data_IF_968501866413
#
_entry.id   IF_968501866413
#
_cell.length_a   1.000
_cell.length_b   1.000
_cell.length_c   1.000
_cell.angle_alpha   90.00
_cell.angle_beta   90.00
_cell.angle_gamma   90.00
#
_symmetry.space_group_name_H-M   'P 1'
#
loop_
_entity.id
_entity.type
_entity.pdbx_description
1 polymer ?
#
# COMPACT_ATOMS: atom_id res chain seq x y z
N UNK A 1 34.62 6.38 -14.58
CA UNK A 1 33.60 5.56 -14.15
C UNK A 1 34.12 3.95 -13.93
N UNK A 2 34.21 3.73 -12.46
CA UNK A 2 34.53 2.14 -11.41
C UNK A 2 34.21 1.64 -12.96
N UNK A 3 35.19 0.23 -13.46
CA UNK A 3 34.69 -1.07 -14.14
C UNK A 3 33.41 -1.06 -13.51
N UNK A 4 33.31 -1.53 -12.45
CA UNK A 4 32.48 -2.25 -11.49
C UNK A 4 31.25 -1.57 -11.73
N UNK A 5 31.10 -0.49 -11.76
CA UNK A 5 30.18 0.38 -11.80
C UNK A 5 29.59 0.00 -12.98
N UNK A 6 30.23 0.10 -14.34
CA UNK A 6 29.99 0.13 -15.64
C UNK A 6 29.46 -1.43 -15.77
N UNK A 7 30.17 -2.41 -15.13
CA UNK A 7 29.46 -3.50 -15.05
C UNK A 7 27.91 -3.86 -14.82
N UNK A 8 27.71 -3.48 -13.54
CA UNK A 8 26.33 -2.86 -12.80
C UNK A 8 25.48 -2.43 -13.91
N UNK A 9 25.90 -1.23 -14.53
CA UNK A 9 24.72 -0.59 -15.54
C UNK A 9 24.68 -1.43 -16.03
N UNK A 10 25.24 -2.06 -16.96
CA UNK A 10 24.91 -3.22 -18.27
C UNK A 10 24.27 -4.10 -17.90
N UNK A 11 24.08 -5.02 -16.58
CA UNK A 11 23.62 -5.86 -16.13
C UNK A 11 22.04 -5.62 -15.70
N UNK A 12 22.06 -4.27 -15.45
CA UNK A 12 20.61 -3.49 -15.14
C UNK A 12 19.77 -3.38 -16.24
N UNK A 13 20.57 -2.77 -17.06
CA UNK A 13 19.92 -2.65 -18.21
C UNK A 13 19.63 -3.63 -19.50
N UNK A 14 20.45 -4.81 -19.41
CA UNK A 14 20.29 -6.07 -20.04
C UNK A 14 19.06 -6.85 -19.22
N UNK A 15 18.82 -6.70 -18.23
CA UNK A 15 17.85 -7.96 -17.23
C UNK A 15 16.68 -6.75 -17.25
N UNK A 16 16.42 -5.23 -17.67
CA UNK A 16 16.07 -4.53 -18.26
C UNK A 16 14.52 -5.10 -19.26
N UNK A 17 15.40 -5.19 -20.40
CA UNK A 17 15.68 -4.96 -22.10
C UNK A 17 14.64 -6.92 -21.77
N UNK A 18 15.56 -8.07 -20.66
CA UNK A 18 14.64 -9.10 -20.52
C UNK A 18 13.19 -8.99 -20.52
N UNK A 19 13.05 -8.64 -19.20
CA UNK A 19 12.09 -8.82 -18.40
C UNK A 19 10.93 -7.78 -19.39
N UNK A 20 11.04 -6.64 -20.16
CA UNK A 20 10.16 -5.78 -21.14
C UNK A 20 10.04 -6.87 -21.98
N UNK A 21 10.77 -7.50 -22.57
CA UNK A 21 10.34 -8.83 -23.73
C UNK A 21 9.71 -9.76 -23.21
N UNK A 22 10.45 -10.49 -21.64
CA UNK A 22 9.84 -11.65 -21.38
C UNK A 22 8.11 -11.74 -20.83
N UNK A 23 7.72 -10.23 -20.60
CA UNK A 23 6.77 -10.19 -19.71
C UNK A 23 5.13 -10.09 -21.07
N UNK A 24 4.61 -10.57 -20.85
CA UNK A 24 2.81 -10.59 -21.49
C UNK A 24 2.13 -9.64 -20.67
N UNK A 25 2.43 -8.42 -21.17
CA UNK A 25 1.59 -7.12 -20.44
C UNK A 25 0.01 -7.11 -20.89
N UNK A 26 -0.59 -7.51 -22.22
CA UNK A 26 -1.77 -8.17 -22.32
C UNK A 26 -2.49 -8.99 -21.79
N UNK A 27 -2.17 -9.78 -20.78
CA UNK A 27 -2.17 -10.92 -19.85
C UNK A 27 -2.74 -9.90 -18.63
N UNK A 28 -1.77 -9.10 -18.27
CA UNK A 28 -2.27 -8.14 -17.33
C UNK A 28 -2.90 -7.09 -17.72
N UNK A 29 -3.45 -6.75 -18.79
CA UNK A 29 -4.58 -5.80 -18.88
C UNK A 29 -5.64 -6.63 -18.77
N UNK A 30 -6.41 -7.41 -19.67
CA UNK A 30 -7.48 -8.72 -19.63
C UNK A 30 -7.47 -9.01 -18.23
N UNK A 31 -6.42 -9.21 -17.61
CA UNK A 31 -6.82 -9.31 -16.22
C UNK A 31 -7.78 -8.34 -15.14
N UNK A 32 -6.95 -7.13 -15.15
CA UNK A 32 -7.64 -5.70 -14.63
C UNK A 32 -9.01 -5.41 -15.53
N UNK A 33 -8.93 -5.31 -16.98
CA UNK A 33 -10.42 -5.75 -17.47
C UNK A 33 -11.53 -6.18 -17.04
N UNK A 34 -11.04 -7.33 -16.99
CA UNK A 34 -11.97 -8.77 -16.05
C UNK A 34 -11.61 -7.96 -14.56
N UNK A 35 -11.59 -8.09 -13.99
CA UNK A 35 -11.67 -7.77 -12.61
C UNK A 35 -12.68 -5.95 -12.84
N UNK A 36 -12.55 -5.65 -13.36
CA UNK A 36 -13.24 -3.81 -14.22
C UNK A 36 -14.47 -4.69 -13.89
N UNK A 37 -15.28 -5.39 -14.82
CA UNK A 37 -16.22 -5.67 -15.48
C UNK A 37 -16.66 -6.88 -14.13
N UNK A 38 -16.44 -7.29 -13.80
CA UNK A 38 -16.40 -8.30 -12.74
C UNK A 38 -16.85 -7.22 -11.46
N UNK A 39 -16.63 -5.82 -11.50
CA UNK A 39 -17.02 -5.21 -10.22
C UNK A 39 -18.37 -4.30 -10.65
N UNK A 40 -18.79 -4.32 -11.69
CA UNK A 40 -19.99 -3.90 -12.28
C UNK A 40 -20.80 -4.93 -12.20
N UNK A 41 -20.75 -6.07 -12.69
CA UNK A 41 -21.48 -6.60 -12.85
C UNK A 41 -21.95 -7.14 -11.25
N UNK A 42 -21.94 -6.84 -10.25
CA UNK A 42 -21.60 -7.75 -8.79
C UNK A 42 -22.11 -5.88 -7.88
N UNK A 43 -22.23 -4.67 -8.36
CA UNK A 43 -22.57 -3.89 -7.94
C UNK A 43 -24.05 -3.87 -8.22
N UNK A 44 -24.66 -4.64 -7.36
CA UNK A 44 -26.14 -4.07 -6.92
C UNK A 44 -25.79 -3.55 -5.40
N UNK A 45 -25.52 -2.46 -5.87
CA UNK A 45 -25.73 -1.38 -4.26
C UNK A 45 -27.12 -1.52 -4.22
N UNK A 46 -28.41 -2.21 -3.91
CA UNK A 46 -29.53 -2.22 -3.10
C UNK A 46 -30.25 -1.21 -3.34
N UNK A 47 -29.81 0.04 -3.78
CA UNK A 47 -30.53 1.16 -4.00
C UNK A 47 -31.28 0.86 -5.55
N UNK A 48 -32.74 1.12 -5.69
CA UNK A 48 -32.71 0.72 -7.06
C UNK A 48 -32.78 1.85 -8.07
N UNK A 49 -31.08 3.04 -8.22
CA UNK A 49 -31.30 4.05 -8.08
C UNK A 49 -30.30 3.60 -9.24
N UNK A 50 -30.99 3.42 -10.70
CA UNK A 50 -30.52 3.24 -12.03
C UNK A 50 -29.54 4.41 -12.68
N UNK A 51 -29.90 5.57 -11.99
CA UNK A 51 -29.10 6.78 -12.41
C UNK A 51 -27.28 6.32 -11.45
N UNK A 52 -27.38 6.03 -10.39
CA UNK A 52 -26.32 6.07 -9.81
C UNK A 52 -25.41 4.33 -10.34
N UNK A 53 -26.10 3.69 -10.95
CA UNK A 53 -25.32 2.50 -11.67
C UNK A 53 -24.84 2.70 -12.69
N UNK A 54 -25.53 3.51 -13.48
CA UNK A 54 -25.14 4.18 -14.62
C UNK A 54 -23.82 4.75 -14.89
N UNK A 55 -23.72 5.90 -13.57
CA UNK A 55 -22.39 6.76 -13.27
C UNK A 55 -21.49 5.99 -13.32
N UNK A 56 -21.86 4.83 -12.18
CA UNK A 56 -20.27 3.53 -11.26
C UNK A 56 -20.23 3.08 -13.09
N UNK A 57 -21.12 2.51 -13.82
CA UNK A 57 -20.62 1.87 -15.15
C UNK A 57 -20.00 2.57 -15.96
N UNK A 58 -20.39 3.77 -16.56
CA UNK A 58 -19.66 4.93 -16.86
C UNK A 58 -18.30 5.10 -16.26
N UNK A 59 -17.67 5.87 -15.23
CA UNK A 59 -16.79 5.33 -14.52
C UNK A 59 -15.60 4.46 -14.81
N UNK A 60 -16.30 3.31 -14.90
CA UNK A 60 -15.71 2.39 -14.81
C UNK A 60 -15.09 1.58 -16.07
N UNK A 61 -16.09 1.67 -16.81
CA UNK A 61 -15.60 1.87 -18.90
C UNK A 61 -14.68 2.83 -19.15
N UNK A 62 -14.72 4.12 -18.68
CA UNK A 62 -13.81 4.93 -18.51
C UNK A 62 -11.90 4.42 -18.30
N UNK A 63 -12.42 4.05 -17.47
CA UNK A 63 -11.20 3.07 -17.00
C UNK A 63 -10.36 2.06 -17.90
N UNK A 64 -11.58 1.36 -18.03
CA UNK A 64 -11.22 -0.14 -19.41
C UNK A 64 -10.72 1.39 -20.41
N UNK A 65 -11.37 1.65 -21.04
CA UNK A 65 -11.12 2.54 -21.82
C UNK A 65 -9.62 3.36 -21.85
N UNK A 66 -8.92 3.37 -21.18
CA UNK A 66 -8.09 3.85 -20.77
C UNK A 66 -6.86 3.09 -20.79
N UNK A 67 -6.85 1.89 -20.06
CA UNK A 67 -6.30 0.43 -20.65
C UNK A 67 -6.36 -0.27 -21.39
N UNK A 68 -7.28 -0.12 -22.44
CA UNK A 68 -7.12 -0.37 -23.88
C UNK A 68 -6.26 0.69 -24.42
N UNK A 69 -6.21 1.98 -24.32
CA UNK A 69 -5.44 2.93 -25.05
C UNK A 69 -3.80 2.47 -24.85
N UNK A 70 -3.44 2.07 -23.77
CA UNK A 70 -2.55 1.96 -23.32
C UNK A 70 -2.25 0.63 -24.05
N UNK A 71 -2.79 -0.44 -23.87
CA UNK A 71 -2.82 -1.64 -24.50
C UNK A 71 -2.15 -1.51 -26.37
N UNK A 72 -3.00 -1.08 -26.72
CA UNK A 72 -3.11 -0.38 -27.98
C UNK A 72 -1.04 0.09 -28.63
N UNK A 73 -1.14 1.20 -27.48
CA UNK A 73 -0.14 2.30 -27.78
C UNK A 73 1.06 1.84 -27.52
N UNK A 74 1.09 0.52 -26.55
CA UNK A 74 2.36 -0.50 -26.07
C UNK A 74 2.56 -1.04 -27.73
N UNK A 75 1.69 -2.10 -27.77
CA UNK A 75 1.58 -3.01 -28.51
C UNK A 75 2.25 -2.42 -30.18
N UNK A 76 1.64 -1.00 -30.82
CA UNK A 76 2.54 -0.04 -32.02
C UNK A 76 3.41 0.84 -31.67
N UNK A 77 3.18 1.57 -30.72
CA UNK A 77 4.86 2.23 -30.36
C UNK A 77 5.69 2.21 -29.03
N UNK A 78 5.52 1.87 -27.97
CA UNK A 78 6.02 2.39 -27.03
C UNK A 78 7.26 0.93 -26.93
N UNK A 79 6.83 -0.46 -27.14
CA UNK A 79 7.67 -1.37 -26.80
C UNK A 79 8.67 -1.33 -27.97
N UNK A 80 8.25 -0.70 -29.14
CA UNK A 80 9.80 -0.25 -29.77
C UNK A 80 10.61 0.51 -29.55
N UNK A 81 9.87 1.45 -28.82
CA UNK A 81 10.61 3.39 -28.53
C UNK A 81 11.46 2.77 -27.30
N UNK A 82 11.21 1.56 -26.42
CA UNK A 82 11.84 1.35 -25.09
C UNK A 82 12.60 0.12 -25.31
N UNK A 83 12.72 -0.88 -26.47
CA UNK A 83 13.48 -1.55 -27.09
C UNK A 83 14.68 -0.53 -27.87
N UNK A 84 14.46 0.04 -28.71
CA UNK A 84 15.14 0.86 -29.06
C UNK A 84 16.31 1.86 -28.07
N UNK A 85 15.57 2.50 -27.13
CA UNK A 85 16.07 2.88 -26.06
C UNK A 85 17.50 2.10 -25.36
N UNK A 86 17.02 1.10 -25.01
CA UNK A 86 17.58 0.23 -24.20
C UNK A 86 19.22 -0.37 -24.95
N UNK A 87 18.90 -0.59 -26.13
CA UNK A 87 19.48 -1.36 -27.01
C UNK A 87 20.77 -0.12 -27.54
N UNK A 88 20.30 1.41 -27.83
CA UNK A 88 21.17 2.58 -27.62
C UNK A 88 21.96 2.70 -26.34
N UNK A 89 21.10 2.36 -25.65
CA UNK A 89 22.02 2.78 -24.32
C UNK A 89 23.40 1.69 -23.82
N UNK A 90 23.01 0.53 -24.29
CA UNK A 90 23.40 -0.90 -24.36
C UNK A 90 24.95 -0.49 -25.43
N UNK A 91 24.87 0.24 -26.31
CA UNK A 91 25.67 0.43 -27.39
C UNK A 91 26.40 1.74 -26.88
N UNK A 92 25.77 1.97 -25.80
CA UNK A 92 26.86 3.49 -25.47
C UNK A 92 26.43 5.11 -26.32
N UNK A 93 25.26 4.57 -27.24
CA UNK A 93 24.69 5.95 -27.66
C UNK A 93 23.70 6.95 -26.96
N UNK A 94 23.07 6.27 -26.05
CA UNK A 94 22.40 6.79 -25.42
C UNK A 94 23.10 7.47 -23.88
N UNK A 95 22.64 8.71 -23.23
CA UNK A 95 23.02 9.30 -22.01
C UNK A 95 22.18 8.39 -21.34
N UNK A 96 22.47 7.58 -20.22
CA UNK A 96 22.24 7.09 -19.48
C UNK A 96 22.73 7.77 -17.60
N UNK A 97 21.30 8.58 -17.34
CA UNK A 97 21.59 9.18 -15.71
C UNK A 97 21.62 8.78 -15.15
N UNK A 98 22.54 8.67 -13.83
CA UNK A 98 23.00 7.56 -13.24
C UNK A 98 22.81 8.86 -11.68
N UNK A 99 21.73 8.50 -11.09
CA UNK A 99 21.40 8.84 -9.76
C UNK A 99 21.45 8.36 -8.21
N UNK A 100 22.12 8.60 -7.29
CA UNK A 100 22.09 7.93 -6.09
C UNK A 100 20.79 7.77 -5.44
N UNK A 101 20.23 6.72 -4.85
CA UNK A 101 18.95 6.70 -4.57
C UNK A 101 18.98 7.06 -2.73
N UNK A 102 17.98 6.64 -2.22
CA UNK A 102 18.14 6.47 -0.61
C UNK A 102 18.85 5.19 -0.51
N UNK A 103 19.03 4.65 0.53
CA UNK A 103 19.60 3.51 0.90
C UNK A 103 21.31 2.79 -0.07
N UNK A 104 21.55 3.91 -0.67
CA UNK A 104 22.94 2.96 -1.44
C UNK A 104 22.27 2.71 -2.97
N UNK A 105 20.74 2.58 -3.13
CA UNK A 105 20.19 2.24 -4.48
C UNK A 105 20.26 3.33 -5.52
N UNK A 106 20.71 2.72 -6.49
CA UNK A 106 20.96 3.31 -7.52
C UNK A 106 20.35 3.52 -9.25
N UNK A 107 19.75 4.69 -9.40
CA UNK A 107 18.48 4.48 -10.46
C UNK A 107 19.47 5.24 -11.66
N UNK A 108 19.02 4.10 -12.76
CA UNK A 108 19.44 4.74 -13.97
C UNK A 108 18.21 5.22 -14.49
N UNK A 109 18.46 6.50 -15.38
CA UNK A 109 16.90 7.24 -15.92
C UNK A 109 17.50 7.53 -17.29
N UNK A 110 16.58 7.12 -17.98
CA UNK A 110 17.05 7.11 -19.87
C UNK A 110 15.82 7.76 -20.46
N UNK A 111 15.67 8.59 -21.33
CA UNK A 111 14.75 9.42 -22.29
C UNK A 111 15.01 8.75 -23.28
N UNK A 112 13.78 8.28 -23.67
CA UNK A 112 13.52 8.05 -25.02
C UNK A 112 12.51 9.21 -25.81
N UNK A 113 12.23 8.27 -27.11
CA UNK A 113 11.29 9.61 -27.69
C UNK A 113 9.72 9.61 -27.15
N UNK A 114 8.92 8.34 -26.92
CA UNK A 114 7.87 7.99 -26.38
C UNK A 114 7.61 7.79 -24.89
N UNK A 115 8.68 7.46 -24.45
CA UNK A 115 9.08 6.84 -23.05
C UNK A 115 10.21 7.29 -22.10
N UNK A 116 10.10 6.98 -20.80
CA UNK A 116 11.23 7.52 -20.17
C UNK A 116 11.79 6.16 -19.38
N UNK A 117 12.67 5.81 -19.60
CA UNK A 117 13.07 4.67 -18.35
C UNK A 117 13.53 4.40 -17.22
N UNK A 118 13.22 4.45 -15.78
CA UNK A 118 13.80 4.46 -14.83
C UNK A 118 13.77 2.96 -14.39
N UNK A 119 15.23 2.56 -14.08
CA UNK A 119 15.67 1.06 -13.80
C UNK A 119 16.42 1.35 -12.56
N UNK A 120 15.78 0.93 -11.03
CA UNK A 120 16.15 0.93 -9.70
C UNK A 120 16.84 -0.28 -9.29
N UNK A 121 18.14 -0.29 -8.90
CA UNK A 121 19.21 -1.61 -8.66
C UNK A 121 19.26 -1.08 -7.19
N UNK A 122 18.43 -2.17 -7.00
CA UNK A 122 18.57 -2.29 -5.24
C UNK A 122 20.27 -3.39 -4.41
N UNK A 123 20.45 -2.31 -3.78
CA UNK A 123 21.48 -3.09 -3.01
C UNK A 123 21.58 -4.02 -2.26
N UNK A 124 20.50 -3.84 -1.49
CA UNK A 124 20.46 -4.56 0.10
C UNK A 124 20.11 -5.95 -0.03
N UNK A 125 19.75 -6.53 -0.98
CA UNK A 125 19.01 -8.11 -1.33
C UNK A 125 19.00 -8.86 -2.76
N UNK A 126 20.04 -9.32 -3.45
CA UNK A 126 20.47 -9.83 -4.15
C UNK A 126 20.25 -8.95 -5.67
N UNK A 127 20.93 -8.30 -5.46
CA UNK A 127 20.89 -6.68 -7.14
C UNK A 127 19.15 -6.71 -7.39
N UNK A 128 18.45 -6.77 -6.57
CA UNK A 128 17.14 -7.12 -7.40
C UNK A 128 16.79 -5.62 -8.36
N UNK A 129 16.86 -5.64 -9.52
CA UNK A 129 16.81 -4.64 -10.67
C UNK A 129 14.75 -4.61 -10.37
N UNK A 130 14.30 -3.12 -10.48
CA UNK A 130 12.51 -2.66 -10.72
C UNK A 130 13.16 -1.73 -11.89
N UNK A 131 11.83 -2.13 -12.74
CA UNK A 131 12.06 -1.45 -14.51
C UNK A 131 10.41 -0.20 -14.00
N UNK A 132 10.98 0.76 -14.15
CA UNK A 132 9.88 1.51 -14.63
C UNK A 132 9.54 2.54 -15.70
N UNK A 133 8.79 2.49 -16.44
CA UNK A 133 8.57 3.19 -17.82
C UNK A 133 7.28 4.08 -17.55
N UNK A 134 7.69 5.21 -17.75
CA UNK A 134 7.02 6.68 -17.99
C UNK A 134 6.48 6.62 -19.22
N UNK A 135 5.08 6.88 -19.53
CA UNK A 135 4.46 6.91 -20.46
C UNK A 135 4.12 8.32 -20.81
N UNK A 136 4.44 8.59 -21.99
CA UNK A 136 4.29 9.82 -22.90
C UNK A 136 3.20 9.89 -23.33
N UNK A 137 1.92 11.23 -23.51
CA UNK A 137 1.06 11.20 -24.35
C UNK A 137 -0.02 10.48 -24.31
N UNK A 138 -0.48 9.67 -22.88
CA UNK A 138 -1.69 8.81 -22.29
C UNK A 138 -2.75 10.38 -22.54
N UNK A 139 -4.08 9.51 -22.54
CA UNK A 139 -4.94 10.66 -21.65
C UNK A 139 -5.38 10.55 -20.92
N UNK A 140 -5.77 12.07 -19.99
CA UNK A 140 -6.28 11.48 -19.03
C UNK A 140 -7.84 11.66 -18.86
N UNK A 141 -8.55 11.02 -17.97
CA UNK A 141 -10.23 10.91 -17.94
C UNK A 141 -10.61 11.62 -16.56
N UNK A 142 -11.80 12.49 -16.52
CA UNK A 142 -12.51 12.79 -15.59
C UNK A 142 -13.44 12.16 -14.67
N UNK A 143 -13.58 11.43 -13.81
CA UNK A 143 -14.51 10.29 -13.61
C UNK A 143 -15.06 11.26 -12.46
N UNK A 144 -16.89 11.30 -12.40
CA UNK A 144 -17.70 11.86 -11.51
C UNK A 144 -18.00 10.67 -10.20
N UNK A 145 -17.70 10.89 -9.33
CA UNK A 145 -17.62 10.07 -8.08
C UNK A 145 -18.85 9.96 -7.43
N UNK A 146 -19.97 9.76 -7.68
CA UNK A 146 -20.97 9.89 -6.42
C UNK A 146 -20.45 9.83 -4.96
N UNK A 147 -21.39 10.52 -3.98
CA UNK A 147 -21.31 9.99 -2.71
C UNK A 147 -22.03 8.57 -2.31
N UNK A 148 -21.14 7.71 -2.63
CA UNK A 148 -21.94 6.63 -2.26
C UNK A 148 -22.02 6.33 -1.00
N UNK A 149 -20.93 6.65 -0.45
CA UNK A 149 -20.58 6.40 1.10
C UNK A 149 -21.70 6.75 2.17
N UNK A 150 -22.27 7.56 2.26
CA UNK A 150 -23.26 8.91 2.70
C UNK A 150 -22.54 8.71 4.31
N UNK A 151 -21.04 9.06 4.07
CA UNK A 151 -20.67 9.62 5.46
C UNK A 151 -21.00 11.00 5.78
N UNK A 152 -21.03 11.37 6.99
CA UNK A 152 -20.72 12.57 7.47
C UNK A 152 -19.22 13.54 7.46
N UNK A 153 -19.06 14.37 6.61
CA UNK A 153 -17.83 15.18 6.66
C UNK A 153 -16.78 15.01 7.91
N UNK A 154 -17.13 14.52 9.10
CA UNK A 154 -15.98 13.97 9.91
C UNK A 154 -15.74 12.55 9.32
N UNK A 155 -16.50 11.75 9.23
CA UNK A 155 -16.17 10.54 9.19
C UNK A 155 -15.55 10.12 7.34
N UNK A 156 -15.89 11.21 6.57
CA UNK A 156 -15.09 11.29 5.42
C UNK A 156 -13.36 12.08 5.73
N UNK A 157 -13.13 13.06 6.84
CA UNK A 157 -12.08 14.04 7.15
C UNK A 157 -11.30 12.35 7.59
N UNK A 158 -11.67 11.86 8.35
CA UNK A 158 -10.66 10.37 8.81
C UNK A 158 -10.57 9.73 8.18
N UNK A 159 -11.23 9.04 7.37
CA UNK A 159 -10.65 8.10 6.14
C UNK A 159 -9.92 9.06 5.64
N UNK A 160 -9.78 10.41 5.03
CA UNK A 160 -8.64 10.81 4.30
C UNK A 160 -7.47 10.90 5.36
N UNK A 161 -8.31 11.54 6.18
CA UNK A 161 -6.55 11.71 7.25
C UNK A 161 -5.21 10.60 6.84
N UNK A 162 -6.02 9.40 7.67
CA UNK A 162 -5.03 7.70 7.58
C UNK A 162 -4.85 7.61 6.22
N UNK A 163 -5.03 7.88 4.89
CA UNK A 163 -4.37 8.20 3.57
C UNK A 163 -3.10 9.02 3.37
N UNK A 164 -3.98 10.29 4.21
CA UNK A 164 -2.87 11.43 3.69
C UNK A 164 -1.39 11.32 4.81
N UNK A 165 -1.46 10.09 5.86
CA UNK A 165 -0.49 9.99 6.40
C UNK A 165 0.17 9.07 5.94
N UNK A 166 -0.41 8.22 5.42
CA UNK A 166 0.55 7.29 4.28
C UNK A 166 0.63 7.76 3.21
N UNK A 167 0.01 6.82 1.81
CA UNK A 167 0.40 7.16 0.63
C UNK A 167 -0.36 8.60 -0.21
N UNK A 168 -0.64 8.99 0.67
CA UNK A 168 -1.62 10.26 0.04
C UNK A 168 -0.58 11.55 -0.03
N UNK A 169 -0.30 12.04 -1.28
CA UNK A 169 0.07 13.60 -1.45
C UNK A 169 -0.93 14.60 -2.08
N UNK A 170 -0.50 15.55 -2.52
CA UNK A 170 -0.62 17.22 -3.07
C UNK A 170 -0.33 17.32 -4.13
N UNK A 171 -0.98 17.62 -4.89
CA UNK A 171 -0.76 17.79 -6.21
C UNK A 171 -1.76 19.41 -6.46
N UNK A 172 -0.91 20.63 -6.99
CA UNK A 172 -1.15 21.78 -7.02
C UNK A 172 -2.38 21.99 -6.25
N UNK A 173 -2.10 21.60 -5.09
CA UNK A 173 -3.45 22.24 -3.54
C UNK A 173 -4.30 21.00 -3.49
N UNK A 174 -4.10 20.38 -3.99
CA UNK A 174 -5.58 19.03 -3.97
C UNK A 174 -4.89 17.45 -3.32
N UNK A 175 -5.96 16.87 -3.37
CA UNK A 175 -5.37 15.55 -2.65
C UNK A 175 -5.28 14.87 -3.34
N UNK A 176 -4.13 14.02 -3.54
CA UNK A 176 -3.74 12.81 -5.00
C UNK A 176 -3.49 12.04 -4.12
N UNK A 177 -3.38 11.05 -5.28
CA UNK A 177 -2.15 9.37 -4.76
C UNK A 177 -1.50 9.11 -5.91
N UNK A 178 -0.49 8.38 -5.78
CA UNK A 178 0.13 7.48 -6.80
C UNK A 178 -0.43 6.01 -6.49
N UNK A 179 -1.04 5.30 -7.44
CA UNK A 179 -1.22 3.92 -6.44
C UNK A 179 -1.15 3.02 -7.81
N UNK A 180 -0.44 1.54 -7.16
CA UNK A 180 -0.46 0.03 -8.45
C UNK A 180 -1.78 -0.37 -8.11
N UNK A 181 -2.45 -0.54 -7.27
CA UNK A 181 -3.28 -1.36 -6.66
C UNK A 181 -4.69 -0.55 -6.86
N UNK A 182 -5.05 -1.54 -7.73
CA UNK A 182 -7.02 -0.96 -8.51
C UNK A 182 -7.56 -0.87 -7.14
N UNK A 183 -7.98 -1.48 -5.97
CA UNK A 183 -8.68 -1.37 -5.08
C UNK A 183 -8.21 -0.08 -4.01
N UNK A 184 -7.18 0.15 -4.07
CA UNK A 184 -6.84 1.64 -3.80
C UNK A 184 -7.22 2.88 -4.52
N UNK A 185 -7.03 2.83 -6.08
CA UNK A 185 -7.65 3.77 -6.91
C UNK A 185 -9.37 4.03 -6.57
N UNK A 186 -10.10 2.76 -6.47
CA UNK A 186 -11.20 2.58 -6.19
C UNK A 186 -11.95 3.45 -5.06
N UNK A 187 -11.27 2.92 -4.28
CA UNK A 187 -11.31 3.37 -2.41
C UNK A 187 -10.85 4.59 -2.42
N UNK A 188 -10.03 4.86 -2.82
CA UNK A 188 -9.75 6.56 -2.65
C UNK A 188 -10.74 7.28 -3.25
N UNK A 189 -10.79 6.80 -5.07
CA UNK A 189 -12.13 7.94 -5.33
C UNK A 189 -13.34 8.16 -4.37
N UNK A 190 -13.67 6.64 -4.45
CA UNK A 190 -15.13 7.30 -2.94
C UNK A 190 -14.73 8.10 -2.04
N UNK A 191 -13.47 8.33 -1.30
CA UNK A 191 -13.53 9.18 -0.55
C UNK A 191 -13.25 10.65 -0.96
N UNK A 192 -13.11 10.72 -1.91
CA UNK A 192 -13.57 12.25 -2.25
C UNK A 192 -14.20 12.19 -3.73
N UNK A 193 -15.76 12.29 -3.34
CA UNK A 193 -17.08 12.32 -4.34
C UNK A 193 -17.00 13.84 -5.11
N UNK A 194 -17.44 13.88 -6.40
CA UNK A 194 -16.90 14.84 -7.49
C UNK A 194 -16.31 14.46 -8.59
N UNK A 195 -15.95 15.27 -9.06
CA UNK A 195 -14.54 15.29 -9.82
C UNK A 195 -13.29 14.84 -9.38
N UNK A 196 -12.99 13.66 -10.25
CA UNK A 196 -11.94 12.64 -9.61
C UNK A 196 -10.85 12.71 -10.66
N UNK A 197 -9.70 13.44 -11.04
CA UNK A 197 -8.66 13.08 -12.36
C UNK A 197 -7.97 11.54 -12.54
N UNK A 198 -7.77 11.21 -13.35
CA UNK A 198 -7.34 9.68 -13.44
C UNK A 198 -6.23 9.85 -14.70
N UNK A 199 -5.23 8.92 -14.72
CA UNK A 199 -3.88 9.09 -15.63
C UNK A 199 -3.23 8.20 -15.11
N UNK A 200 -2.91 7.04 -16.28
CA UNK A 200 -1.64 6.50 -16.37
C UNK A 200 -0.27 6.68 -16.24
N UNK A 201 0.24 6.57 -15.36
CA UNK A 201 1.63 7.21 -15.55
C UNK A 201 2.64 6.08 -15.93
N UNK A 202 2.79 4.82 -15.44
CA UNK A 202 3.59 4.09 -16.08
C UNK A 202 3.21 2.82 -15.94
N UNK A 203 4.17 1.69 -16.45
CA UNK A 203 4.32 0.61 -16.45
C UNK A 203 5.43 0.32 -15.34
N UNK A 204 5.33 -0.58 -14.61
CA UNK A 204 6.16 -1.47 -13.54
C UNK A 204 6.61 -2.27 -13.92
N UNK A 205 7.75 -3.43 -14.34
CA UNK A 205 8.33 -4.47 -14.42
C UNK A 205 9.22 -5.10 -13.59
N UNK A 206 8.66 -6.15 -13.01
CA UNK A 206 9.41 -6.83 -11.90
C UNK A 206 9.63 -7.52 -12.55
N UNK A 207 10.46 -8.49 -11.72
CA UNK A 207 10.48 -10.01 -11.66
C UNK A 207 9.90 -11.31 -12.06
N UNK A 208 8.85 -11.10 -11.05
CA UNK A 208 7.28 -11.38 -11.01
C UNK A 208 5.99 -11.41 -12.51
N UNK A 209 6.07 -9.96 -12.55
CA UNK A 209 4.89 -9.35 -12.93
C UNK A 209 5.08 -8.09 -13.72
N UNK A 210 4.13 -7.75 -14.12
CA UNK A 210 3.88 -5.88 -14.84
C UNK A 210 3.11 -5.37 -13.89
N UNK A 211 2.98 -4.41 -13.71
CA UNK A 211 1.80 -3.43 -13.32
C UNK A 211 1.86 -2.47 -13.85
N UNK A 212 0.91 -1.35 -13.69
CA UNK A 212 -0.40 -0.34 -14.19
C UNK A 212 0.44 0.70 -12.69
N UNK A 213 0.92 2.00 -13.04
CA UNK A 213 0.83 3.07 -12.03
C UNK A 213 -0.39 4.00 -12.08
N UNK A 214 -1.24 4.45 -11.65
CA UNK A 214 -1.81 5.12 -11.64
C UNK A 214 -1.60 6.23 -10.76
N UNK A 215 -2.25 7.57 -11.30
CA UNK A 215 -2.31 8.77 -10.79
C UNK A 215 -3.63 9.71 -11.01
N UNK A 216 -4.13 9.55 -9.83
CA UNK A 216 -5.20 10.24 -9.09
C UNK A 216 -5.29 11.37 -8.49
N UNK A 217 -6.47 12.79 -8.56
CA UNK A 217 -6.38 13.65 -7.92
C UNK A 217 -7.57 14.11 -7.82
N UNK A 218 -8.19 15.15 -6.96
CA UNK A 218 -9.55 15.57 -6.67
C UNK A 218 -9.87 17.18 -7.62
N UNK A 219 -10.36 17.21 -8.67
CA UNK A 219 -11.07 18.51 -8.82
C UNK A 219 -11.66 19.34 -7.86
N UNK A 220 -12.49 18.55 -7.59
CA UNK A 220 -13.45 19.02 -6.25
C UNK A 220 -12.98 19.71 -5.02
N UNK A 221 -12.07 18.61 -4.36
CA UNK A 221 -11.80 18.81 -2.72
C UNK A 221 -10.42 19.91 -3.25
N UNK A 222 -10.20 20.96 -2.36
CA UNK A 222 -8.43 21.39 -2.01
C UNK A 222 -7.94 20.68 -0.29
N UNK A 223 -7.20 20.42 -0.46
CA UNK A 223 -6.19 19.65 0.60
C UNK A 223 -6.04 20.99 1.74
N UNK A 224 -6.20 20.69 3.13
CA UNK A 224 -6.65 21.67 4.17
C UNK A 224 -4.75 21.04 4.97
N UNK A 225 -4.32 19.69 4.50
CA UNK A 225 -3.50 19.15 5.56
C UNK A 225 -2.46 19.42 4.17
N UNK A 226 -1.34 20.10 4.37
CA UNK A 226 -0.25 20.85 3.72
C UNK A 226 1.15 19.83 3.22
N UNK A 227 0.79 19.11 4.47
CA UNK A 227 2.07 18.35 4.50
C UNK A 227 1.97 17.02 5.93
N UNK A 228 2.93 16.17 5.21
CA UNK A 228 2.38 14.85 5.95
C UNK A 228 2.60 14.95 7.78
N UNK A 229 3.73 16.18 8.44
CA UNK A 229 3.59 16.41 9.35
C UNK A 229 2.07 17.21 10.20
N UNK A 230 1.55 17.80 9.45
CA UNK A 230 0.28 18.14 10.07
C UNK A 230 -0.78 16.77 9.93
N UNK A 231 -0.76 16.04 8.91
CA UNK A 231 -1.43 14.41 9.38
C UNK A 231 -1.19 13.88 10.08
N UNK A 232 0.11 13.99 10.83
CA UNK A 232 0.60 12.83 11.67
C UNK A 232 -0.04 13.91 12.97
N UNK A 233 0.10 14.88 13.23
CA UNK A 233 -0.66 16.40 14.40
C UNK A 233 -2.31 16.06 14.64
N UNK A 234 -2.74 15.93 13.45
CA UNK A 234 -4.41 15.73 13.35
C UNK A 234 -4.39 14.46 13.48
N UNK A 235 -3.70 13.30 13.15
CA UNK A 235 -3.69 12.20 14.03
C UNK A 235 -3.94 11.53 15.20
N UNK A 236 -2.67 12.93 16.01
CA UNK A 236 -2.67 12.64 17.39
C UNK A 236 -3.69 13.14 17.77
N UNK A 237 -4.13 14.20 17.51
CA UNK A 237 -5.21 15.09 18.30
C UNK A 237 -7.20 14.19 18.20
N UNK A 238 -6.96 12.95 16.98
CA UNK A 238 -8.32 12.67 17.03
C UNK A 238 -8.02 11.10 15.89
N UNK A 239 -7.33 10.22 16.65
CA UNK A 239 -7.02 8.82 16.38
C UNK A 239 -8.50 8.28 16.66
N UNK A 240 -8.87 7.38 15.58
CA UNK A 240 -10.18 6.45 15.14
C UNK A 240 -9.88 5.97 14.18
N UNK A 241 -10.70 4.61 14.39
CA UNK A 241 -11.01 2.75 14.19
C UNK A 241 -10.69 3.26 12.41
N UNK A 242 -11.42 4.51 11.72
CA UNK A 242 -11.78 5.01 10.51
C UNK A 242 -10.21 5.48 9.82
N UNK A 243 -9.58 6.32 10.56
CA UNK A 243 -7.81 6.95 10.26
C UNK A 243 -6.96 5.67 10.13
N UNK A 244 -7.26 4.76 11.30
CA UNK A 244 -6.49 3.30 11.37
C UNK A 244 -6.80 2.37 10.48
N UNK A 245 -7.57 2.23 9.64
CA UNK A 245 -8.58 1.56 9.00
C UNK A 245 -7.59 2.09 7.21
N UNK A 246 -7.63 3.12 7.11
CA UNK A 246 -7.18 3.59 5.84
C UNK A 246 -5.30 4.09 5.82
N UNK A 247 -4.98 3.97 7.12
CA UNK A 247 -3.36 4.06 7.18
C UNK A 247 -2.87 2.34 7.04
N UNK A 248 -3.17 1.93 7.47
CA UNK A 248 -3.22 0.47 7.40
C UNK A 248 -3.34 -0.44 6.35
N UNK A 249 -4.36 0.08 5.18
CA UNK A 249 -4.94 -0.03 3.85
C UNK A 249 -3.36 0.34 3.01
N UNK A 250 -3.15 1.89 3.42
CA UNK A 250 -1.95 2.56 3.02
C UNK A 250 -0.60 1.99 2.93
N UNK A 251 0.33 2.14 4.38
CA UNK A 251 1.56 1.70 4.43
C UNK A 251 1.49 0.69 5.22
N UNK A 252 0.50 0.18 5.58
CA UNK A 252 0.52 -0.78 6.38
C UNK A 252 0.47 -2.58 5.99
N UNK A 253 0.36 -3.16 6.86
CA UNK A 253 0.60 -5.17 6.44
C UNK A 253 0.31 -5.88 7.82
N UNK A 254 -0.09 -6.70 7.72
CA UNK A 254 -0.93 -8.00 8.18
C UNK A 254 -0.13 -9.14 7.82
N UNK A 255 -0.29 -9.61 9.14
CA UNK A 255 0.38 -10.68 9.00
C UNK A 255 -0.56 -12.19 10.10
N UNK A 256 -1.07 -12.90 9.33
CA UNK A 256 -1.49 -13.83 10.44
C UNK A 256 -1.12 -14.63 10.95
N UNK A 257 -0.25 -15.04 10.15
CA UNK A 257 0.68 -16.51 10.73
C UNK A 257 1.48 -15.82 12.05
N UNK A 258 2.02 -14.49 12.00
CA UNK A 258 3.32 -13.90 13.07
C UNK A 258 1.48 -13.38 14.01
N UNK A 259 0.57 -12.97 13.84
CA UNK A 259 -0.32 -12.63 14.32
C UNK A 259 -0.29 -10.82 14.62
N UNK A 260 0.15 -10.39 13.41
CA UNK A 260 1.04 -8.80 13.49
C UNK A 260 0.06 -7.67 12.94
N UNK A 261 -0.11 -6.86 13.06
CA UNK A 261 -0.01 -5.58 12.37
C UNK A 261 0.69 -4.47 12.22
N UNK A 262 1.63 -4.49 11.10
CA UNK A 262 2.78 -3.34 11.11
C UNK A 262 2.51 -1.88 10.55
N UNK A 263 2.89 -1.29 10.69
CA UNK A 263 2.57 0.13 9.87
C UNK A 263 3.92 0.52 9.51
N UNK A 264 4.74 1.12 8.58
CA UNK A 264 5.83 1.97 8.29
C UNK A 264 5.80 2.93 7.80
N UNK A 265 6.92 3.68 8.49
CA UNK A 265 7.25 5.28 8.01
C UNK A 265 8.20 5.08 7.95
N UNK A 266 8.97 6.35 6.96
CA UNK A 266 10.16 7.05 7.00
C UNK A 266 10.76 7.58 8.19
N UNK A 267 12.29 7.29 8.22
CA UNK A 267 13.07 7.54 9.60
C UNK A 267 12.66 9.22 9.84
N UNK A 268 12.52 10.17 8.97
CA UNK A 268 11.97 11.49 9.83
C UNK A 268 10.55 11.51 10.41
N UNK A 269 9.89 10.42 10.12
CA UNK A 269 8.25 10.54 10.46
C UNK A 269 7.85 9.32 11.22
N UNK A 270 8.69 8.25 11.87
CA UNK A 270 8.14 7.43 12.69
C UNK A 270 7.96 7.79 13.27
N UNK A 271 8.64 8.42 14.97
CA UNK A 271 8.55 9.27 15.73
C UNK A 271 7.15 10.44 16.18
N UNK A 272 6.98 10.32 15.22
CA UNK A 272 5.37 11.36 14.48
C UNK A 272 4.48 10.44 14.77
N UNK A 273 4.79 9.12 14.06
CA UNK A 273 3.52 8.28 13.70
C UNK A 273 3.15 7.62 14.76
N UNK A 274 4.23 7.10 15.66
CA UNK A 274 4.32 6.87 16.76
C UNK A 274 3.75 7.13 18.25
N UNK A 275 4.16 8.59 18.16
CA UNK A 275 3.49 9.55 19.12
C UNK A 275 1.36 9.79 18.89
N UNK A 276 1.71 9.97 17.34
CA UNK A 276 -0.05 9.96 17.16
C UNK A 276 -0.84 8.47 17.33
N UNK A 277 -0.24 7.77 17.53
CA UNK A 277 -0.38 6.16 17.77
C UNK A 277 -1.08 6.09 19.60
N UNK A 278 0.06 7.06 20.32
CA UNK A 278 -0.48 6.86 21.80
C UNK A 278 -1.52 6.87 22.30
N UNK A 279 -2.36 7.47 21.96
CA UNK A 279 -3.79 8.10 22.55
C UNK A 279 -4.72 6.38 22.62
N UNK A 280 -4.30 5.85 21.33
CA UNK A 280 -5.30 4.66 20.92
C UNK A 280 -4.86 3.71 21.44
N UNK A 281 -3.20 3.77 21.56
CA UNK A 281 -2.65 2.43 22.42
C UNK A 281 -3.45 2.67 23.95
N UNK A 282 -2.79 3.70 24.51
CA UNK A 282 -3.40 3.93 26.33
C UNK A 282 -4.98 3.73 25.96
N UNK A 283 -5.99 3.94 24.95
CA UNK A 283 -7.11 3.51 25.16
C UNK A 283 -8.09 2.50 24.87
N UNK A 284 -7.13 1.64 24.21
CA UNK A 284 -7.48 0.34 23.94
C UNK A 284 -6.51 -0.61 25.01
N UNK A 285 -5.68 -0.31 26.00
CA UNK A 285 -4.69 -1.30 26.58
C UNK A 285 -3.63 -1.47 25.78
N UNK A 286 -3.45 -1.47 24.71
CA UNK A 286 -2.72 -1.88 24.15
C UNK A 286 -1.39 -1.78 23.86
N UNK A 287 -0.05 -2.42 23.33
CA UNK A 287 1.65 -2.41 23.42
C UNK A 287 1.89 -2.76 21.84
N UNK A 288 2.62 -1.46 21.58
CA UNK A 288 3.91 -1.51 20.40
C UNK A 288 4.65 -1.63 20.63
N UNK A 289 5.57 -2.11 19.40
CA UNK A 289 6.82 -2.36 19.67
C UNK A 289 7.32 -1.13 17.91
N UNK A 290 8.54 -1.02 18.35
CA UNK A 290 9.59 0.26 17.79
C UNK A 290 10.42 -1.14 16.64
N UNK A 291 10.42 -1.24 15.29
CA UNK A 291 11.65 -2.08 14.59
C UNK A 291 12.07 -0.38 13.80
N UNK A 292 13.52 -0.48 13.90
CA UNK A 292 14.43 0.70 12.88
C UNK A 292 14.82 0.25 12.19
N UNK A 293 15.08 0.25 11.17
CA UNK A 293 15.88 -0.15 10.27
C UNK A 293 16.60 1.13 8.67
N UNK A 294 17.71 0.88 7.88
CA UNK A 294 18.38 1.72 7.75
C UNK A 294 17.32 2.27 6.78
N UNK A 295 15.78 1.74 5.74
CA UNK A 295 14.97 1.94 5.51
C UNK A 295 14.19 3.18 6.01
N UNK A 296 13.93 3.05 7.17
CA UNK A 296 12.57 3.45 7.40
C UNK A 296 12.40 2.67 8.97
N UNK A 297 11.17 2.76 10.07
CA UNK A 297 11.11 1.92 10.99
C UNK A 297 9.62 1.31 10.95
N UNK A 298 9.22 0.82 11.39
CA UNK A 298 8.19 -0.20 11.59
C UNK A 298 7.31 -0.44 13.03
N UNK A 299 6.33 0.40 13.08
CA UNK A 299 5.41 0.03 14.34
C UNK A 299 4.53 -1.19 14.38
N UNK A 300 4.50 -2.13 15.18
CA UNK A 300 4.57 -3.52 15.20
C UNK A 300 3.15 -3.55 16.31
N UNK A 301 2.60 -3.74 16.25
CA UNK A 301 1.26 -4.62 17.45
C UNK A 301 1.35 -5.94 16.87
N UNK A 302 1.59 -6.58 18.50
CA UNK A 302 1.56 -7.77 18.13
C UNK A 302 0.46 -9.13 19.32
N UNK A 303 0.32 -10.38 18.54
CA UNK A 303 -0.43 -10.98 19.42
C UNK A 303 -1.78 -10.58 19.66
N UNK A 304 -2.00 -10.45 20.86
CA UNK A 304 -3.36 -9.84 21.87
C UNK A 304 -3.36 -8.72 21.54
N UNK A 305 -2.31 -7.30 21.37
CA UNK A 305 -2.57 -6.09 20.85
C UNK A 305 -2.82 -5.89 19.81
N UNK A 306 -2.48 -6.62 18.50
CA UNK A 306 -3.05 -6.83 17.15
C UNK A 306 -4.53 -7.39 16.93
N UNK A 307 -4.87 -8.37 17.56
CA UNK A 307 -6.09 -8.75 17.26
C UNK A 307 -7.08 -7.78 18.05
N UNK A 308 -6.64 -7.18 19.34
CA UNK A 308 -7.54 -6.00 19.99
C UNK A 308 -7.62 -5.02 19.23
N UNK A 309 -6.65 -3.96 18.06
CA UNK A 309 -6.63 -3.41 17.29
C UNK A 309 -7.57 -3.53 16.06
N UNK A 310 -7.63 -5.21 16.03
CA UNK A 310 -8.25 -5.25 14.58
C UNK A 310 -9.67 -5.67 14.88
N UNK A 311 -10.04 -5.86 15.90
CA UNK A 311 -11.73 -5.59 16.36
C UNK A 311 -11.85 -4.50 16.75
N UNK A 312 -11.37 -3.64 17.36
CA UNK A 312 -11.63 -2.23 17.38
C UNK A 312 -11.71 -1.86 15.87
N UNK A 313 -10.79 -1.74 15.24
CA UNK A 313 -11.12 -1.28 13.75
C UNK A 313 -12.45 -2.28 12.97
N UNK A 314 -12.70 -3.61 13.00
CA UNK A 314 -13.12 -3.86 12.09
C UNK A 314 -14.82 -3.71 12.88
N UNK A 315 -15.06 -3.41 14.09
CA UNK A 315 -16.36 -3.31 15.03
C UNK A 315 -16.90 -1.81 14.56
N UNK A 316 -15.94 -0.73 14.54
CA UNK A 316 -16.05 0.88 14.52
C UNK A 316 -16.65 0.90 13.09
N UNK A 317 -16.71 0.47 12.26
CA UNK A 317 -16.84 0.85 11.00
C UNK A 317 -17.95 0.72 10.59
N UNK A 318 -18.86 1.71 9.67
CA UNK A 318 -20.10 2.19 9.33
C UNK A 318 -19.93 0.93 8.30
N UNK A 319 -21.50 0.67 8.74
CA UNK A 319 -22.09 -0.93 7.39
C UNK A 319 -21.46 -0.56 6.05
N UNK A 320 -21.69 0.72 5.65
CA UNK A 320 -22.33 0.43 3.72
C UNK A 320 -20.74 0.64 4.17
N UNK A 321 -19.67 1.20 4.54
CA UNK A 321 -18.23 0.93 4.28
C UNK A 321 -17.86 -0.39 4.29
N UNK A 322 -18.21 -1.18 5.55
CA UNK A 322 -17.97 -2.40 5.36
C UNK A 322 -18.55 -3.27 4.31
N UNK A 323 -19.16 -3.10 3.86
CA UNK A 323 -20.29 -3.60 2.36
C UNK A 323 -19.41 -3.48 1.21
N UNK A 324 -18.88 -1.73 0.63
CA UNK A 324 -17.69 -1.47 -0.14
C UNK A 324 -16.78 -2.15 0.08
N UNK A 325 -16.05 -2.34 1.36
CA UNK A 325 -14.36 -3.27 1.45
C UNK A 325 -14.78 -4.81 0.95
N UNK A 326 -15.78 -5.36 1.32
CA UNK A 326 -16.18 -6.65 1.20
C UNK A 326 -15.73 -6.88 -0.47
N UNK A 327 -16.96 -5.34 -1.14
CA UNK A 327 -16.77 -6.08 -2.27
C UNK A 327 -14.94 -5.61 -3.22
N UNK A 328 -14.45 -4.76 -2.90
CA UNK A 328 -13.48 -4.39 -2.94
C UNK A 328 -12.09 -5.75 -2.52
N UNK A 329 -12.73 -6.22 -1.82
CA UNK A 329 -11.73 -7.63 -1.41
C UNK A 329 -12.27 -9.01 -2.39
N UNK A 330 -13.36 -8.86 -2.63
CA UNK A 330 -14.01 -10.05 -3.49
C UNK A 330 -13.23 -9.52 -4.47
N UNK A 331 -13.52 -8.39 -5.11
CA UNK A 331 -13.58 -8.40 -6.82
C UNK A 331 -11.81 -7.95 -7.07
N UNK A 332 -11.46 -6.95 -6.07
CA UNK A 332 -10.24 -6.44 -6.70
C UNK A 332 -9.01 -7.08 -5.51
N UNK A 333 -8.86 -8.06 -5.49
CA UNK A 333 -8.26 -8.50 -4.09
C UNK A 333 -7.77 -8.18 -2.97
N UNK A 334 -8.31 -7.00 -2.41
CA UNK A 334 -8.04 -6.55 -1.16
C UNK A 334 -8.09 -7.08 -0.05
N UNK A 335 -6.92 -8.05 0.21
CA UNK A 335 -5.88 -8.90 0.64
C UNK A 335 -6.16 -8.31 2.03
N UNK A 336 -5.70 -6.95 2.24
CA UNK A 336 -5.50 -6.01 3.63
C UNK A 336 -6.52 -6.18 4.61
N UNK A 337 -8.18 -6.27 4.01
CA UNK A 337 -9.09 -6.26 4.39
C UNK A 337 -9.59 -7.39 4.82
N UNK A 338 -9.65 -8.66 3.90
CA UNK A 338 -9.13 -9.65 4.36
C UNK A 338 -9.04 -10.79 5.84
N UNK A 339 -7.36 -9.82 5.86
CA UNK A 339 -6.21 -10.37 7.03
C UNK A 339 -6.94 -9.82 8.10
N UNK A 340 -7.15 -8.27 8.44
CA UNK A 340 -7.93 -7.61 9.54
C UNK A 340 -8.85 -8.71 9.69
N UNK A 341 -9.98 -8.90 8.94
CA UNK A 341 -11.10 -9.58 9.32
C UNK A 341 -10.84 -10.51 9.96
N UNK A 342 -10.16 -11.59 9.29
CA UNK A 342 -9.51 -12.71 9.99
C UNK A 342 -8.98 -12.59 10.90
N UNK A 343 -7.92 -11.16 11.25
CA UNK A 343 -7.12 -11.48 12.56
C UNK A 343 -8.25 -10.87 13.79
N UNK A 344 -9.39 -10.35 13.32
CA UNK A 344 -10.24 -9.81 14.58
C UNK A 344 -11.00 -11.10 15.08
N UNK A 345 -10.69 -11.86 14.09
CA UNK A 345 -11.71 -13.18 14.96
C UNK A 345 -10.98 -14.33 15.09
N UNK A 346 -9.58 -13.96 15.92
CA UNK A 346 -8.73 -14.96 16.06
C UNK A 346 -9.09 -14.98 17.85
N UNK A 347 -9.10 -15.85 18.52
CA UNK A 347 -9.03 -16.08 19.86
C UNK A 347 -7.54 -15.32 20.21
N UNK A 348 -8.05 -14.58 21.55
CA UNK A 348 -7.26 -13.88 22.42
C UNK A 348 -7.26 -15.29 23.44
N UNK A 349 -5.93 -16.24 23.32
CA UNK A 349 -5.48 -17.27 23.93
C UNK A 349 -5.06 -16.30 25.46
N UNK A 350 -5.02 -16.69 26.31
CA UNK A 350 -5.05 -16.36 27.63
C UNK A 350 -3.17 -15.87 27.45
N UNK A 351 -3.07 -14.82 27.76
CA UNK A 351 -1.74 -14.17 27.47
C UNK A 351 -0.65 -15.46 28.04
N UNK A 352 0.45 -16.07 27.32
CA UNK A 352 1.69 -16.61 27.89
C UNK A 352 2.26 -15.42 29.33
N UNK A 353 1.75 -16.18 30.49
CA UNK A 353 2.11 -14.78 31.53
C UNK A 353 1.10 -13.89 32.24
N UNK A 354 0.06 -14.32 31.82
CA UNK A 354 -1.36 -13.13 32.61
C UNK A 354 -1.69 -13.81 33.66
N UNK A 355 -1.79 -15.40 33.61
CA UNK A 355 -1.94 -15.83 34.70
C UNK A 355 -0.03 -15.95 35.44
N UNK A 356 0.41 -15.52 36.24
CA UNK A 356 1.15 -15.59 37.01
C UNK A 356 1.08 -15.76 38.21
N UNK A 357 1.57 -16.88 39.54
CA UNK A 357 1.85 -16.80 40.69
C UNK A 357 3.53 -16.76 41.20
N UNK A 358 3.17 -16.12 42.41
CA UNK A 358 4.38 -15.65 42.79
C UNK A 358 4.53 -17.16 44.14
N UNK A 359 5.44 -17.75 43.70
CA UNK A 359 5.40 -18.52 45.28
C UNK A 359 6.71 -18.75 45.59
N UNK A 360 7.14 -18.32 46.91
CA UNK A 360 8.20 -18.20 47.53
C UNK A 360 9.12 -16.82 46.68
N UNK A 361 8.73 -15.83 46.51
CA UNK A 361 9.56 -14.79 45.28
C UNK A 361 9.89 -14.87 44.11
N UNK A 362 9.30 -16.29 43.54
CA UNK A 362 9.76 -16.66 42.41
C UNK A 362 8.50 -16.39 41.28
N UNK A 363 8.54 -15.43 40.17
CA UNK A 363 7.13 -15.44 39.36
C UNK A 363 7.34 -16.83 38.06
N UNK A 364 5.93 -17.55 38.48
CA UNK A 364 5.81 -18.48 37.74
C UNK A 364 4.58 -17.85 36.89
N UNK A 365 4.96 -18.67 34.91
CA UNK A 365 3.62 -18.38 33.95
C UNK A 365 2.48 -19.38 34.45
N UNK A 366 1.79 -19.35 34.81
CA UNK A 366 0.95 -20.31 34.68
C UNK A 366 0.47 -21.02 33.18
N UNK A 367 0.73 -21.96 32.98
CA UNK A 367 0.35 -22.59 31.49
C UNK A 367 -1.19 -23.40 31.89
N UNK A 368 -2.23 -23.33 31.34
CA UNK A 368 -2.98 -24.33 31.51
C UNK A 368 -3.75 -25.28 30.42
N UNK A 369 -3.37 -26.61 30.72
CA UNK A 369 -3.55 -27.43 29.48
C UNK A 369 -4.97 -28.24 29.95
N UNK A 370 -5.32 -29.06 28.89
CA UNK A 370 -6.94 -29.56 29.35
C UNK A 370 -6.82 -30.41 30.22
N UNK A 371 -5.67 -30.82 30.67
CA UNK A 371 -5.07 -32.09 32.17
C UNK A 371 -4.64 -31.58 32.96
N UNK A 372 -3.43 -30.52 32.79
CA UNK A 372 -2.64 -30.07 33.36
C UNK A 372 -2.55 -28.71 34.20
N UNK A 373 -1.68 -28.30 35.07
CA UNK A 373 -1.67 -26.55 35.15
C UNK A 373 0.03 -26.63 35.20
N UNK A 374 0.93 -26.38 34.59
CA UNK A 374 2.30 -26.12 34.30
C UNK A 374 2.83 -24.38 34.98
N UNK A 375 3.60 -24.19 36.06
CA UNK A 375 4.46 -23.87 36.13
C UNK A 375 5.67 -23.56 35.60
N UNK A 376 5.87 -22.65 35.05
CA UNK A 376 7.12 -22.15 34.14
C UNK A 376 7.80 -20.89 34.93
N UNK A 377 9.00 -20.93 35.37
CA UNK A 377 10.02 -19.73 35.48
C UNK A 377 10.32 -19.45 34.36
N UNK A 378 10.21 -17.90 34.58
CA UNK A 378 10.68 -16.99 33.69
C UNK A 378 12.21 -16.81 33.37
N UNK A 379 12.88 -18.03 33.03
CA UNK A 379 14.42 -17.92 33.62
C UNK A 379 15.12 -17.57 31.71
N UNK A 380 15.10 -16.58 31.76
CA UNK A 380 16.43 -15.78 30.62
C UNK A 380 17.35 -16.82 30.69
N UNK A 381 17.89 -17.26 28.99
CA UNK A 381 18.71 -17.81 29.43
C UNK A 381 20.13 -17.20 30.10
N UNK A 382 20.95 -17.45 30.29
CA UNK A 382 22.71 -17.72 30.66
C UNK A 382 22.50 -16.64 31.80
N UNK A 383 23.29 -17.28 32.76
CA UNK A 383 24.33 -16.84 33.93
C UNK A 383 25.19 -17.41 34.21
N UNK A 384 25.94 -17.77 33.03
CA UNK A 384 27.18 -18.33 33.35
C UNK A 384 27.82 -17.89 34.81
N UNK A 385 27.74 -18.34 36.16
CA UNK A 385 28.43 -18.86 37.29
C UNK A 385 29.70 -19.00 36.91
N UNK A 386 30.69 -18.11 36.93
CA UNK A 386 32.01 -18.18 37.44
C UNK A 386 32.29 -18.03 38.82
N UNK A 387 33.03 -19.27 39.41
CA UNK A 387 32.71 -19.69 40.48
C UNK A 387 33.53 -18.47 41.40
#
# INVERSE_FOLDING_TARGET
MDYEIKKLINDALTEAYIRINNHDINKTIEGLIKQLRELINNTNFNDNNTNLQNIITTNIEELISMIKDVENKWNHAYKNDVNSTLKESLAGKNRVFVVKGRYGSLFLKIRGKLTSIEIEIKRNKSHSVVTQIYLRGLSTRTLIIPNMLNLSDNEFYDLRLGFRAGDGIIYEGRPAMKTRQLWQLILWSLLYPGEVEVSIKSLGFTKKSVNITWFIYSKTHKETIKNKDIAFQELEKRISSRNMLTLILSDGSIDLKKKNIKMSAGLSNYEKLSKALTPLSNELKIKYQISVKDTGAGIIFWNSNAVILARHIVNNLPNKLKKILNILEEKLNLDKWRKLKALANVSIGRMHGSSQVEIYGIKFNVLLTEKTIQLRTCCGKNVTSTR
#
